data_IF_195494763913
#
_entry.id   IF_195494763913
#
_cell.length_a   1.000
_cell.length_b   1.000
_cell.length_c   1.000
_cell.angle_alpha   90.00
_cell.angle_beta   90.00
_cell.angle_gamma   90.00
#
_symmetry.space_group_name_H-M   'P 1'
#
loop_
_entity.id
_entity.type
_entity.pdbx_description
1 polymer ?
#
# COMPACT_ATOMS: atom_id res chain seq x y z
N UNK A 1 20.75 23.65 -13.44
CA UNK A 1 19.35 23.52 -13.40
C UNK A 1 18.75 23.53 -11.95
N UNK A 2 17.65 24.40 -11.40
CA UNK A 2 17.52 23.78 -10.31
C UNK A 2 16.30 22.78 -10.48
N UNK A 3 16.47 21.87 -9.24
CA UNK A 3 15.36 20.60 -9.23
C UNK A 3 14.59 20.78 -8.88
N UNK A 4 12.98 20.71 -8.77
CA UNK A 4 11.87 21.17 -8.24
C UNK A 4 11.55 19.99 -7.47
N UNK A 5 10.99 19.66 -6.39
CA UNK A 5 10.28 18.70 -5.88
C UNK A 5 8.81 18.96 -5.68
N UNK A 6 8.64 17.53 -6.32
CA UNK A 6 6.96 17.58 -6.04
C UNK A 6 6.32 16.44 -5.28
N UNK A 7 5.43 16.73 -4.94
CA UNK A 7 4.21 15.44 -4.20
C UNK A 7 3.22 15.84 -4.80
N UNK A 8 2.92 14.08 -5.32
CA UNK A 8 2.18 14.08 -6.21
C UNK A 8 0.57 12.83 -5.21
N UNK A 9 -0.41 13.00 -5.49
CA UNK A 9 -1.44 12.39 -4.74
C UNK A 9 -2.15 11.79 -6.16
N UNK A 10 -1.84 10.38 -6.26
CA UNK A 10 -3.38 10.05 -7.49
C UNK A 10 -3.99 8.29 -7.45
N UNK A 11 -4.83 8.76 -8.09
CA UNK A 11 -5.58 7.23 -7.70
C UNK A 11 -5.06 6.53 -9.08
N UNK A 12 -4.34 6.79 -10.16
CA UNK A 12 -4.13 6.53 -11.29
C UNK A 12 -3.16 4.91 -10.86
N UNK A 13 -3.29 3.81 -11.07
CA UNK A 13 -2.28 2.82 -10.88
C UNK A 13 -1.39 3.14 -11.45
N UNK A 14 -0.83 3.05 -13.07
CA UNK A 14 0.20 3.46 -13.92
C UNK A 14 1.34 4.41 -13.21
N UNK A 15 0.47 5.46 -12.57
CA UNK A 15 1.42 6.47 -11.76
C UNK A 15 2.51 6.13 -10.59
N UNK A 16 1.45 4.77 -10.24
CA UNK A 16 2.18 4.39 -8.62
C UNK A 16 3.42 3.31 -9.27
N UNK A 17 3.61 2.80 -10.59
CA UNK A 17 4.50 1.24 -11.31
C UNK A 17 5.82 2.55 -11.76
N UNK A 18 5.32 3.84 -11.54
CA UNK A 18 6.25 4.46 -12.23
C UNK A 18 7.56 4.84 -10.91
N UNK A 19 7.12 4.63 -9.98
CA UNK A 19 8.25 4.58 -8.79
C UNK A 19 8.95 3.24 -8.77
N UNK A 20 9.02 2.21 -9.29
CA UNK A 20 9.42 0.85 -9.39
C UNK A 20 11.06 1.08 -10.53
N UNK A 21 10.74 2.05 -11.70
CA UNK A 21 11.19 2.12 -13.00
C UNK A 21 12.03 3.10 -13.08
N UNK A 22 12.34 4.28 -11.74
CA UNK A 22 12.88 5.28 -11.26
C UNK A 22 13.10 6.16 -10.62
N UNK A 23 14.58 5.54 -10.08
CA UNK A 23 15.38 5.78 -8.58
C UNK A 23 15.03 7.32 -8.46
N UNK A 24 14.42 8.53 -8.93
CA UNK A 24 14.47 9.52 -8.76
C UNK A 24 12.64 9.64 -8.29
N UNK A 25 11.86 8.64 -8.18
CA UNK A 25 10.46 8.75 -8.19
C UNK A 25 10.09 8.20 -7.34
N UNK A 26 9.75 8.08 -5.39
CA UNK A 26 9.21 7.46 -4.23
C UNK A 26 8.04 7.50 -4.72
N UNK A 27 7.56 6.03 -3.80
CA UNK A 27 6.29 5.64 -3.60
C UNK A 27 5.81 6.46 -2.07
N UNK A 28 4.66 5.88 -2.06
CA UNK A 28 3.99 6.51 -0.48
C UNK A 28 2.77 6.31 -0.33
N UNK A 29 2.22 5.45 0.64
CA UNK A 29 1.08 5.07 0.74
C UNK A 29 0.77 5.78 2.62
N UNK A 30 -0.88 5.80 2.54
CA UNK A 30 -1.52 6.24 3.51
C UNK A 30 -1.85 4.28 4.20
N UNK A 31 -1.00 3.92 5.26
CA UNK A 31 -1.66 2.79 5.61
C UNK A 31 -2.84 2.59 6.76
N UNK A 32 -3.56 1.41 6.59
CA UNK A 32 -5.02 1.29 7.09
C UNK A 32 -4.74 0.51 8.67
N UNK A 33 -5.73 0.75 9.08
CA UNK A 33 -5.52 0.41 10.45
C UNK A 33 -6.62 -1.43 10.18
N UNK A 34 -5.71 -1.98 10.75
CA UNK A 34 -6.24 -3.76 10.40
C UNK A 34 -6.33 -4.22 12.24
N UNK A 35 -6.36 -3.40 13.30
CA UNK A 35 -6.66 -3.51 14.48
C UNK A 35 -8.20 -4.38 14.83
N UNK A 36 -9.12 -3.91 13.77
CA UNK A 36 -10.75 -4.49 13.69
C UNK A 36 -10.67 -5.45 12.61
N UNK A 37 -11.08 -6.51 13.13
CA UNK A 37 -11.39 -7.84 11.69
C UNK A 37 -12.65 -7.28 10.79
N UNK A 38 -13.44 -6.18 10.77
CA UNK A 38 -14.40 -5.31 10.10
C UNK A 38 -13.88 -5.13 8.86
N UNK A 39 -14.39 -5.24 7.94
CA UNK A 39 -14.23 -5.48 6.29
C UNK A 39 -13.75 -4.34 6.05
N UNK A 40 -14.49 -2.83 6.49
CA UNK A 40 -13.92 -2.11 6.97
C UNK A 40 -12.79 -0.79 7.51
N UNK A 41 -11.79 -1.15 6.89
CA UNK A 41 -10.39 -0.39 7.48
C UNK A 41 -10.12 1.18 7.40
N UNK A 42 -9.70 1.74 8.82
CA UNK A 42 -9.88 2.90 8.68
C UNK A 42 -8.23 3.11 8.82
N UNK A 43 -8.38 4.58 7.91
CA UNK A 43 -7.05 5.11 7.66
C UNK A 43 -6.38 4.94 8.98
N UNK A 44 -5.03 4.47 9.08
CA UNK A 44 -4.35 4.83 10.24
C UNK A 44 -3.53 6.66 10.36
N UNK A 45 -3.97 7.00 9.24
CA UNK A 45 -3.33 8.61 8.78
C UNK A 45 -1.75 8.24 8.58
N UNK A 46 -0.86 7.49 9.30
CA UNK A 46 0.26 6.73 9.00
C UNK A 46 0.94 7.00 7.63
N UNK A 47 2.13 7.19 6.89
CA UNK A 47 3.06 6.92 5.41
C UNK A 47 4.03 6.47 5.74
N UNK A 48 3.83 5.25 5.04
CA UNK A 48 4.69 4.45 4.62
C UNK A 48 5.24 4.89 3.27
N UNK A 49 6.93 5.11 3.52
CA UNK A 49 7.43 5.09 2.02
C UNK A 49 7.73 4.13 1.37
N UNK A 50 8.37 4.10 0.30
CA UNK A 50 8.56 2.51 -0.36
C UNK A 50 7.55 1.54 -0.89
N UNK A 51 6.20 1.88 -0.07
CA UNK A 51 4.98 1.43 -0.32
C UNK A 51 3.76 1.47 -1.64
N UNK A 52 3.87 0.42 -2.41
CA UNK A 52 2.78 0.92 -3.58
C UNK A 52 1.13 0.70 -2.69
N UNK A 53 0.55 1.48 -2.30
CA UNK A 53 -0.87 1.58 -1.60
C UNK A 53 -1.95 0.90 -2.51
N UNK A 54 -2.48 -0.09 -2.21
CA UNK A 54 -3.83 -0.67 -2.74
C UNK A 54 -4.66 0.52 -2.83
N UNK A 55 -6.56 0.46 -4.12
CA UNK A 55 -7.33 1.26 -3.89
C UNK A 55 -8.49 0.57 -3.19
N UNK A 56 -8.64 0.85 -2.23
CA UNK A 56 -10.19 0.70 -1.32
C UNK A 56 -11.23 1.51 -2.14
N UNK A 57 -11.36 1.79 -3.42
CA UNK A 57 -12.83 2.60 -4.02
C UNK A 57 -13.97 2.16 -3.66
N UNK A 58 -14.42 1.10 -3.72
CA UNK A 58 -15.38 -0.19 -3.68
C UNK A 58 -15.84 0.30 -1.92
N UNK A 59 -15.17 -0.18 -1.03
CA UNK A 59 -15.13 0.05 0.18
C UNK A 59 -15.64 1.38 0.19
N UNK A 60 -14.68 2.37 -0.02
CA UNK A 60 -15.25 3.68 0.23
C UNK A 60 -16.65 3.90 -0.42
N UNK A 61 -16.99 3.38 -1.48
CA UNK A 61 -18.58 3.79 -1.90
C UNK A 61 -19.56 3.04 -1.50
N UNK A 62 -18.96 2.07 -0.80
CA UNK A 62 -20.52 1.18 0.03
C UNK A 62 -20.67 2.05 1.32
N UNK A 63 -19.85 2.82 1.10
CA UNK A 63 -20.32 3.89 2.44
C UNK A 63 -20.77 5.47 2.56
N UNK A 64 -21.29 5.72 0.65
CA UNK A 64 -21.32 6.83 0.54
C UNK A 64 -23.04 7.44 1.43
N UNK A 65 -23.50 8.63 1.42
CA UNK A 65 -24.83 9.02 2.27
C UNK A 65 -25.08 9.70 0.73
N UNK A 66 -26.29 9.66 0.67
CA UNK A 66 -27.15 8.32 0.81
C UNK A 66 -26.72 7.07 -0.15
N UNK A 67 -27.01 6.07 0.69
CA UNK A 67 -26.23 4.71 0.21
C UNK A 67 -26.27 3.98 -1.45
N UNK A 68 -24.88 3.26 -1.63
CA UNK A 68 -25.56 3.01 -3.07
C UNK A 68 -26.13 2.07 -3.46
N UNK A 69 -27.03 1.74 -4.41
CA UNK A 69 -27.79 0.69 -4.52
C UNK A 69 -26.79 -0.92 -4.66
N UNK A 70 -26.89 -1.93 -3.79
CA UNK A 70 -25.72 -3.03 -4.09
C UNK A 70 -25.24 -3.92 -5.18
N UNK A 71 -27.04 -3.74 -6.41
CA UNK A 71 -26.48 -4.06 -7.81
C UNK A 71 -25.42 -3.31 -8.38
N UNK A 72 -25.18 -2.40 -7.97
CA UNK A 72 -23.94 -0.89 -8.32
C UNK A 72 -23.10 -1.03 -8.16
N UNK A 73 -22.72 -1.76 -6.64
CA UNK A 73 -21.28 -1.80 -6.40
C UNK A 73 -21.24 -3.29 -6.95
N UNK A 74 -21.74 -4.26 -7.16
CA UNK A 74 -21.33 -5.85 -7.77
C UNK A 74 -21.24 -5.54 -8.63
N UNK A 75 -21.78 -4.70 -9.81
CA UNK A 75 -21.04 -4.74 -11.41
C UNK A 75 -20.09 -3.78 -11.31
N UNK A 76 -20.09 -3.39 -10.29
CA UNK A 76 -18.38 -2.22 -10.78
C UNK A 76 -17.61 -3.06 -9.98
N UNK A 77 -17.56 -3.92 -9.22
CA UNK A 77 -16.49 -4.82 -8.46
C UNK A 77 -16.28 -5.68 -10.20
N UNK A 78 -17.68 -5.97 -10.72
CA UNK A 78 -17.33 -7.37 -11.76
C UNK A 78 -16.68 -6.30 -13.52
N UNK A 79 -16.74 -4.91 -13.33
CA UNK A 79 -15.93 -4.40 -14.47
C UNK A 79 -14.53 -3.73 -13.89
N UNK A 80 -14.20 -3.79 -12.68
CA UNK A 80 -13.13 -3.92 -12.31
C UNK A 80 -12.05 -5.08 -12.78
N UNK A 81 -12.57 -6.11 -12.52
CA UNK A 81 -12.03 -7.34 -12.46
C UNK A 81 -12.22 -7.70 -14.33
N UNK A 82 -13.35 -7.71 -15.27
CA UNK A 82 -13.77 -7.44 -16.58
C UNK A 82 -12.16 -6.56 -17.27
N UNK A 83 -12.91 -5.61 -16.95
CA UNK A 83 -11.54 -4.50 -17.44
C UNK A 83 -10.21 -4.86 -17.37
N UNK A 84 -9.98 -5.90 -16.78
CA UNK A 84 -8.69 -6.50 -16.51
C UNK A 84 -7.92 -7.40 -17.83
N UNK A 85 -9.49 -8.06 -18.41
CA UNK A 85 -9.18 -8.29 -19.56
C UNK A 85 -8.69 -8.38 -20.90
N UNK A 86 -9.79 -7.47 -20.98
CA UNK A 86 -9.89 -6.92 -22.16
C UNK A 86 -8.80 -5.70 -23.14
N UNK A 87 -8.43 -5.11 -22.09
CA UNK A 87 -7.50 -3.60 -22.31
C UNK A 87 -5.83 -3.98 -21.59
N UNK A 88 -5.24 -4.13 -22.24
CA UNK A 88 -3.29 -4.20 -22.03
C UNK A 88 -2.88 -5.28 -20.67
N UNK A 89 -3.41 -6.34 -20.95
CA UNK A 89 -2.75 -7.49 -19.55
C UNK A 89 -1.41 -7.34 -19.50
N UNK A 90 -0.77 -6.17 -20.52
CA UNK A 90 0.97 -5.73 -20.09
C UNK A 90 0.95 -5.17 -18.92
N UNK A 91 0.47 -3.88 -19.47
CA UNK A 91 0.16 -2.82 -18.25
C UNK A 91 -0.19 -3.12 -16.99
N UNK A 92 -1.46 -4.47 -16.54
CA UNK A 92 -1.92 -4.68 -14.94
C UNK A 92 -0.89 -5.53 -14.42
N UNK A 93 -0.74 -6.56 -15.36
CA UNK A 93 0.65 -7.57 -14.75
C UNK A 93 1.63 -6.61 -14.19
N UNK A 94 2.55 -5.66 -14.55
CA UNK A 94 3.44 -4.46 -14.28
C UNK A 94 2.93 -4.07 -12.97
N UNK A 95 2.04 -3.97 -12.85
CA UNK A 95 1.25 -2.95 -11.72
C UNK A 95 1.18 -4.27 -10.04
N UNK A 96 0.53 -5.33 -10.68
CA UNK A 96 0.41 -6.65 -9.85
C UNK A 96 1.98 -6.82 -9.47
N UNK A 97 2.88 -6.87 -10.69
CA UNK A 97 4.19 -7.53 -9.65
C UNK A 97 4.88 -6.12 -9.14
N UNK A 98 4.56 -4.91 -9.68
CA UNK A 98 5.05 -3.78 -8.79
C UNK A 98 4.41 -3.80 -7.13
N UNK A 99 2.75 -4.17 -6.85
CA UNK A 99 2.63 -4.43 -5.73
C UNK A 99 2.89 -5.41 -4.73
N UNK A 100 2.98 -6.46 -5.67
CA UNK A 100 3.73 -7.74 -4.94
C UNK A 100 5.41 -7.00 -4.07
N UNK A 101 6.25 -6.81 -5.41
CA UNK A 101 7.86 -6.66 -5.43
C UNK A 101 8.07 -5.17 -3.94
N UNK A 102 6.86 -4.38 -4.12
CA UNK A 102 6.53 -3.50 -3.04
C UNK A 102 6.25 -4.16 -1.80
N UNK A 103 5.68 -4.99 -1.58
CA UNK A 103 5.20 -5.40 -0.44
C UNK A 103 6.30 -6.42 0.39
N UNK A 104 6.60 -7.35 -0.84
CA UNK A 104 7.84 -7.93 -0.28
C UNK A 104 8.76 -7.53 0.22
N UNK A 105 9.12 -6.50 -0.43
CA UNK A 105 10.57 -5.07 0.22
C UNK A 105 10.41 -4.28 1.42
N UNK A 106 8.88 -4.36 1.48
CA UNK A 106 8.62 -3.52 2.97
C UNK A 106 8.50 -4.70 4.10
N UNK A 107 7.60 -6.09 3.37
CA UNK A 107 8.07 -7.02 4.63
C UNK A 107 9.43 -7.69 5.08
N UNK A 108 10.42 -7.68 4.51
CA UNK A 108 11.57 -7.65 4.47
C UNK A 108 12.36 -6.70 5.21
N UNK A 109 12.29 -5.82 4.79
CA UNK A 109 12.38 -4.12 5.68
C UNK A 109 11.71 -4.26 7.63
N UNK A 110 11.11 -4.49 7.57
CA UNK A 110 10.16 -4.94 9.07
C UNK A 110 10.74 -6.39 9.57
N UNK A 111 10.99 -7.19 8.97
CA UNK A 111 11.45 -7.96 9.21
C UNK A 111 13.35 -8.07 10.13
N UNK A 112 14.08 -6.90 8.99
CA UNK A 112 15.33 -6.55 9.36
C UNK A 112 15.00 -6.12 10.45
N UNK A 113 14.36 -4.80 10.96
CA UNK A 113 14.37 -4.04 11.81
C UNK A 113 13.43 -4.87 12.68
N UNK A 114 12.64 -5.70 13.13
CA UNK A 114 12.35 -6.71 13.89
C UNK A 114 13.13 -7.09 14.46
N UNK A 115 14.23 -8.13 13.63
CA UNK A 115 15.55 -8.59 14.24
C UNK A 115 16.83 -7.70 14.65
N UNK A 116 16.71 -6.21 14.62
CA UNK A 116 17.25 -6.21 15.45
C UNK A 116 16.89 -5.06 16.69
N UNK A 117 15.87 -4.61 16.73
CA UNK A 117 14.95 -4.62 18.03
C UNK A 117 15.06 -5.92 19.21
N UNK A 118 15.11 -7.10 18.48
CA UNK A 118 15.04 -8.69 19.73
C UNK A 118 16.83 -8.54 20.11
N UNK A 119 18.09 -8.39 18.72
CA UNK A 119 19.34 -8.17 19.24
C UNK A 119 19.15 -7.02 20.67
N UNK A 120 18.81 -6.18 20.42
CA UNK A 120 19.17 -4.44 21.07
C UNK A 120 18.62 -4.82 22.82
N UNK A 121 17.08 -5.58 22.69
CA UNK A 121 16.71 -6.14 23.73
C UNK A 121 16.80 -6.84 24.61
N UNK A 122 17.51 -8.43 23.75
CA UNK A 122 18.69 -9.08 24.44
C UNK A 122 19.94 -8.74 25.16
N UNK A 123 20.98 -7.68 24.53
CA UNK A 123 21.62 -6.88 24.92
C UNK A 123 21.50 -5.96 26.16
N UNK A 124 20.45 -5.21 26.18
CA UNK A 124 19.66 -4.59 27.18
C UNK A 124 19.42 -5.43 28.35
N UNK A 125 19.08 -6.75 28.08
CA UNK A 125 18.80 -7.23 29.81
C UNK A 125 20.44 -8.13 29.64
N UNK A 126 20.75 -8.39 29.60
CA UNK A 126 22.18 -8.44 29.78
C UNK A 126 22.62 -7.46 30.48
N UNK A 127 22.96 -6.13 29.91
CA UNK A 127 23.59 -5.58 30.47
C UNK A 127 23.06 -5.02 31.64
N UNK A 128 21.81 -5.50 32.02
CA UNK A 128 20.96 -5.14 33.43
C UNK A 128 21.27 -5.92 34.30
N UNK A 129 21.34 -7.39 33.63
CA UNK A 129 21.86 -8.38 34.67
C UNK A 129 23.17 -8.62 35.21
N UNK A 130 24.10 -7.75 34.69
CA UNK A 130 25.44 -7.69 35.18
C UNK A 130 25.64 -6.93 35.67
N UNK A 131 24.78 -5.53 36.33
CA UNK A 131 24.74 -4.47 37.58
C UNK A 131 24.34 -4.95 38.58
#
# INVERSE_FOLDING_TARGET
ASSCKVVVTTHLPRLKTLSYNNDKIGCAAVLLDYSDFSIFKRPSFHLEYGLIGESHALNAASRCVPSLPEHVLTRASGLLNDVSEEDDNSSQNSYIQALTSSMEEHLERTRISTSSIEEDAEDSSQCRQAM
#
